data_IF_105056951587
#
_entry.id   IF_105056951587
#
_cell.length_a   1.000
_cell.length_b   1.000
_cell.length_c   1.000
_cell.angle_alpha   90.00
_cell.angle_beta   90.00
_cell.angle_gamma   90.00
#
_symmetry.space_group_name_H-M   'P 1'
#
loop_
_entity.id
_entity.type
_entity.pdbx_description
1 polymer ?
#
# COMPACT_ATOMS: atom_id res chain seq x y z
N UNK A 1 2.78 2.94 -8.71
CA UNK A 1 2.09 3.56 -8.35
C UNK A 1 0.79 3.99 -8.06
N UNK A 2 -0.13 3.88 -7.02
CA UNK A 2 -1.68 3.74 -6.72
C UNK A 2 -2.58 4.86 -7.67
N UNK A 3 -2.29 5.84 -7.76
CA UNK A 3 -2.96 6.99 -8.24
C UNK A 3 -1.99 7.95 -8.96
N UNK A 4 -2.57 9.50 -9.43
CA UNK A 4 -1.93 10.37 -9.86
C UNK A 4 -1.07 11.14 -8.81
N UNK A 5 -1.53 11.41 -7.56
CA UNK A 5 -0.53 12.27 -6.77
C UNK A 5 0.24 10.83 -6.17
N UNK A 6 0.15 9.35 -6.23
CA UNK A 6 1.48 8.76 -5.51
C UNK A 6 2.53 8.85 -6.77
N UNK A 7 1.98 9.00 -7.91
CA UNK A 7 2.80 8.90 -9.49
C UNK A 7 3.70 10.07 -9.59
N UNK A 8 2.71 11.21 -8.98
CA UNK A 8 3.43 12.80 -9.00
C UNK A 8 4.97 12.51 -7.98
N UNK A 9 4.49 12.01 -6.63
CA UNK A 9 5.32 11.83 -6.08
C UNK A 9 6.52 10.55 -5.96
N UNK A 10 6.08 9.68 -6.66
CA UNK A 10 7.18 8.79 -7.13
C UNK A 10 8.47 9.28 -8.29
N UNK A 11 7.88 10.27 -8.99
CA UNK A 11 8.84 11.10 -10.15
C UNK A 11 9.66 12.23 -9.15
N UNK A 12 9.21 12.79 -7.88
CA UNK A 12 9.88 13.56 -7.36
C UNK A 12 10.90 12.22 -6.41
N UNK A 13 10.67 10.79 -5.83
CA UNK A 13 11.42 10.63 -5.38
C UNK A 13 12.80 9.87 -6.67
N UNK A 14 12.14 9.99 -7.69
CA UNK A 14 13.13 9.48 -9.07
C UNK A 14 14.19 10.08 -9.56
N UNK A 15 13.93 11.61 -9.14
CA UNK A 15 14.56 12.93 -9.37
C UNK A 15 15.27 13.11 -8.12
N UNK A 16 14.71 13.04 -7.41
CA UNK A 16 15.78 13.20 -6.33
C UNK A 16 16.88 11.74 -5.91
N UNK A 17 16.58 10.94 -6.52
CA UNK A 17 17.63 9.67 -6.00
C UNK A 17 18.62 10.10 -7.09
N UNK A 18 19.69 9.92 -6.54
CA UNK A 18 20.82 10.53 -7.01
C UNK A 18 21.94 8.84 -7.29
N UNK A 19 21.90 8.12 -6.28
CA UNK A 19 22.58 6.94 -6.03
C UNK A 19 22.29 5.93 -6.06
N UNK A 20 20.90 5.45 -6.32
CA UNK A 20 20.78 3.95 -7.51
C UNK A 20 19.68 3.93 -8.40
N UNK A 21 19.43 3.48 -9.13
CA UNK A 21 17.88 3.39 -10.16
C UNK A 21 16.64 3.49 -10.02
N UNK A 22 16.30 3.66 -10.44
CA UNK A 22 14.19 4.18 -10.05
C UNK A 22 13.71 3.62 -11.19
N UNK A 23 12.83 2.59 -10.68
CA UNK A 23 12.04 2.21 -12.04
C UNK A 23 10.73 2.61 -11.54
N UNK A 24 9.74 3.12 -12.70
CA UNK A 24 8.36 3.37 -12.26
C UNK A 24 7.64 2.43 -13.30
N UNK A 25 6.34 2.00 -12.41
CA UNK A 25 5.90 1.01 -13.13
C UNK A 25 4.07 1.33 -12.98
N UNK A 26 4.14 1.51 -14.54
CA UNK A 26 3.26 2.69 -14.75
C UNK A 26 1.73 1.53 -15.42
N UNK A 27 0.23 1.58 -14.79
CA UNK A 27 -0.49 1.31 -15.54
C UNK A 27 -1.06 2.00 -16.42
N UNK A 28 -1.62 1.02 -17.90
CA UNK A 28 -1.91 1.52 -18.85
C UNK A 28 -3.59 2.07 -18.85
N UNK A 29 -4.79 1.06 -17.90
CA UNK A 29 -5.79 2.00 -18.10
C UNK A 29 -6.07 2.94 -16.61
N UNK A 30 -6.91 3.72 -16.48
CA UNK A 30 -6.93 4.74 -16.14
C UNK A 30 -7.36 4.45 -14.20
N UNK A 31 -6.99 4.87 -12.77
CA UNK A 31 -7.53 4.13 -11.88
C UNK A 31 -7.57 5.13 -10.86
N UNK A 32 -8.75 4.81 -10.26
CA UNK A 32 -9.48 5.67 -9.35
C UNK A 32 -8.38 6.24 -8.39
N UNK A 33 -8.41 7.46 -8.26
CA UNK A 33 -8.05 8.09 -7.00
C UNK A 33 -8.34 7.26 -5.73
N UNK A 34 -7.12 7.17 -4.83
CA UNK A 34 -7.46 6.40 -3.38
C UNK A 34 -8.05 7.62 -2.55
N UNK A 35 -8.93 7.57 -1.39
CA UNK A 35 -9.32 8.43 -0.54
C UNK A 35 -9.22 8.99 -0.15
N UNK A 36 -9.69 10.37 0.06
CA UNK A 36 -9.01 11.81 0.71
C UNK A 36 -7.75 11.93 -0.59
N UNK A 37 -7.64 11.56 -1.63
CA UNK A 37 -6.33 11.59 -2.70
C UNK A 37 -5.79 13.19 -2.62
N UNK A 38 -4.09 13.53 -1.97
CA UNK A 38 -3.88 14.85 -2.55
C UNK A 38 -2.34 14.45 -2.42
N UNK A 39 -1.76 15.69 -2.92
CA UNK A 39 -0.09 15.78 -2.77
C UNK A 39 0.43 15.61 -1.45
N UNK A 40 -0.15 16.15 -0.70
CA UNK A 40 -0.01 16.04 1.08
C UNK A 40 0.16 14.62 1.75
N UNK A 41 -1.23 14.37 1.21
CA UNK A 41 -1.22 12.46 1.49
C UNK A 41 -0.37 11.57 0.89
N UNK A 42 -0.09 11.94 0.01
CA UNK A 42 1.03 11.11 -1.64
C UNK A 42 2.17 11.13 -1.03
N UNK A 43 2.33 11.93 -0.17
CA UNK A 43 3.61 12.28 0.73
C UNK A 43 4.44 10.81 1.71
N UNK A 44 3.58 10.38 2.19
CA UNK A 44 3.33 9.37 3.10
C UNK A 44 4.12 8.23 1.89
N UNK A 45 3.83 7.89 0.53
CA UNK A 45 4.77 7.16 -0.28
C UNK A 45 6.18 7.40 -0.15
N UNK A 46 6.85 8.23 -0.28
CA UNK A 46 8.37 8.61 0.50
C UNK A 46 8.69 7.35 1.49
N UNK A 47 7.74 6.83 2.18
CA UNK A 47 8.44 5.86 3.43
C UNK A 47 8.12 4.29 2.45
N UNK A 48 7.87 4.18 1.19
CA UNK A 48 7.42 2.87 0.35
C UNK A 48 6.54 2.12 0.73
N UNK A 49 5.86 1.90 1.64
CA UNK A 49 4.63 1.92 2.09
C UNK A 49 3.76 3.02 2.90
N UNK A 50 2.68 2.70 3.40
CA UNK A 50 1.94 3.58 3.77
C UNK A 50 0.50 3.56 4.30
N UNK A 51 -0.21 3.89 5.05
CA UNK A 51 -1.93 3.52 6.06
C UNK A 51 -2.39 4.35 4.91
N UNK A 52 -3.32 4.04 3.84
CA UNK A 52 -4.40 4.76 3.01
C UNK A 52 -5.70 4.98 3.93
N UNK A 53 -6.20 3.76 4.36
CA UNK A 53 -7.40 3.95 5.37
C UNK A 53 -7.58 3.10 7.00
N UNK A 54 -7.44 3.02 7.78
CA UNK A 54 -7.24 2.54 8.62
C UNK A 54 -9.44 2.37 9.81
N UNK A 55 -10.01 1.48 10.08
CA UNK A 55 -11.00 1.25 10.71
C UNK A 55 -10.75 1.56 12.03
N UNK A 56 -9.78 0.93 12.71
CA UNK A 56 -9.57 0.62 14.49
C UNK A 56 -8.12 1.09 14.82
N UNK A 57 -7.76 1.00 15.75
CA UNK A 57 -6.39 0.88 16.47
C UNK A 57 -5.99 -0.25 16.15
N UNK A 58 -6.66 -1.59 16.51
CA UNK A 58 -6.44 -3.05 16.18
C UNK A 58 -7.51 -3.46 14.74
N UNK A 59 -7.17 -3.71 13.65
CA UNK A 59 -7.99 -3.98 12.47
C UNK A 59 -8.35 -5.66 12.52
N UNK A 60 -8.94 -6.25 11.56
CA UNK A 60 -9.38 -7.66 12.00
C UNK A 60 -8.05 -8.18 10.93
N UNK A 61 -7.79 -7.90 9.73
CA UNK A 61 -6.87 -7.96 8.92
C UNK A 61 -6.38 -6.55 8.26
N UNK A 62 -5.29 -6.62 7.62
CA UNK A 62 -4.82 -5.90 6.98
C UNK A 62 -4.88 -6.38 5.27
N UNK A 63 -4.92 -5.15 4.71
CA UNK A 63 -5.22 -5.61 3.20
C UNK A 63 -4.09 -4.94 2.89
N UNK A 64 -3.31 -5.25 1.54
CA UNK A 64 -1.58 -4.48 1.23
C UNK A 64 -1.43 -5.00 -0.03
N UNK A 65 -2.02 -4.33 -1.21
CA UNK A 65 -1.42 -3.80 -2.20
C UNK A 65 -0.55 -3.07 -3.03
N UNK A 66 -0.30 -3.47 -4.39
CA UNK A 66 0.64 -2.21 -4.96
C UNK A 66 -0.06 -1.78 -6.50
N UNK A 67 -0.20 0.23 -6.92
CA UNK A 67 -0.50 0.14 -8.25
C UNK A 67 -2.09 0.20 -8.42
N UNK A 68 -2.48 -0.46 -9.19
CA UNK A 68 -4.01 -0.50 -9.65
C UNK A 68 -4.46 -1.48 -8.03
N UNK A 69 -4.16 -2.19 -7.91
CA UNK A 69 -4.92 -2.92 -7.00
C UNK A 69 -4.73 -2.12 -5.69
N UNK A 70 -4.45 -1.56 -5.18
CA UNK A 70 -4.96 -0.51 -3.78
C UNK A 70 -6.53 0.28 -3.80
N UNK A 71 -6.34 0.58 -5.08
CA UNK A 71 -8.10 0.60 -5.29
C UNK A 71 -9.06 0.02 -5.46
N UNK A 72 -8.91 -1.19 -6.10
CA UNK A 72 -9.59 -2.53 -5.90
C UNK A 72 -9.48 -2.92 -4.89
N UNK A 73 -8.63 -2.96 -4.08
CA UNK A 73 -8.95 -3.24 -2.44
C UNK A 73 -9.80 -1.98 -1.35
N UNK A 74 -9.57 -1.05 -2.03
CA UNK A 74 -10.43 0.26 -1.41
C UNK A 74 -11.94 -0.18 -1.62
N UNK A 75 -12.23 -0.34 -2.61
CA UNK A 75 -13.15 -1.29 -3.30
C UNK A 75 -14.24 -2.29 -2.63
N UNK A 76 -13.15 -2.95 -2.64
CA UNK A 76 -13.74 -4.74 -1.81
C UNK A 76 -13.68 -4.32 -0.12
N UNK A 77 -12.82 -3.18 0.64
CA UNK A 77 -13.24 -3.19 1.75
C UNK A 77 -14.57 -2.45 2.04
N UNK A 78 -14.86 -1.34 1.30
CA UNK A 78 -16.57 -0.91 1.46
C UNK A 78 -17.46 -2.10 1.27
N UNK A 79 -17.33 -3.52 0.55
CA UNK A 79 -18.47 -4.45 0.77
C UNK A 79 -17.94 -5.59 2.38
N UNK A 80 -16.77 -5.45 2.53
CA UNK A 80 -16.09 -6.41 3.45
C UNK A 80 -17.18 -5.31 4.73
N UNK A 81 -17.02 -4.50 4.89
CA UNK A 81 -17.08 -3.43 6.45
C UNK A 81 -19.03 -4.00 6.41
N UNK A 82 -20.26 -3.42 4.52
CA UNK A 82 -20.91 -3.58 4.93
C UNK A 82 -21.58 -5.11 5.03
N UNK A 83 -21.06 -6.06 4.31
CA UNK A 83 -21.79 -7.48 5.05
C UNK A 83 -21.32 -8.18 5.81
N UNK A 84 -20.02 -7.99 6.11
CA UNK A 84 -18.97 -8.76 7.37
C UNK A 84 -19.03 -7.95 8.28
N UNK A 85 -18.88 -6.43 8.75
CA UNK A 85 -18.36 -5.66 9.82
C UNK A 85 -17.07 -5.98 10.07
N UNK A 86 -16.24 -6.17 9.53
CA UNK A 86 -14.81 -6.20 9.61
C UNK A 86 -14.25 -5.11 9.37
N UNK A 87 -13.29 -4.74 10.35
CA UNK A 87 -12.42 -3.91 10.23
C UNK A 87 -11.04 -3.98 9.47
N UNK A 88 -10.89 -3.11 8.88
CA UNK A 88 -9.79 -3.10 8.19
C UNK A 88 -8.63 -2.14 8.21
N UNK A 89 -7.36 -2.51 7.61
CA UNK A 89 -6.63 -1.48 7.10
C UNK A 89 -5.95 -1.60 5.78
N UNK A 90 -5.89 -0.86 5.31
CA UNK A 90 -5.46 -0.72 3.57
C UNK A 90 -4.11 0.19 3.41
N UNK A 91 -3.60 -0.52 2.80
CA UNK A 91 -2.24 -0.12 2.93
C UNK A 91 -1.31 -0.10 1.31
N UNK A 92 -1.00 1.08 0.87
CA UNK A 92 -0.49 0.99 -0.59
C UNK A 92 0.88 0.66 -0.34
N UNK A 93 1.81 -0.40 -1.26
CA UNK A 93 2.93 -0.52 -1.07
C UNK A 93 3.87 -0.25 -2.19
N UNK A 94 3.71 1.09 -2.26
CA UNK A 94 4.64 1.83 -3.33
C UNK A 94 6.23 1.31 -3.64
N UNK A 95 6.87 0.67 -2.88
CA UNK A 95 8.70 0.30 -2.71
C UNK A 95 8.62 -0.82 -2.14
N UNK A 96 8.40 -1.75 -1.81
CA UNK A 96 8.91 -2.66 -0.25
C UNK A 96 9.85 -2.10 -0.21
N UNK A 97 11.44 -2.03 -0.89
CA UNK A 97 12.34 -1.88 -0.93
C UNK A 97 12.88 -0.78 0.28
N UNK A 98 12.00 0.49 -0.24
CA UNK A 98 12.22 1.78 0.52
C UNK A 98 11.58 1.42 1.71
N UNK A 99 10.49 0.99 1.98
CA UNK A 99 9.95 0.47 3.15
C UNK A 99 10.73 -0.39 3.82
N UNK A 100 11.27 -1.33 3.81
CA UNK A 100 12.25 -2.38 4.54
C UNK A 100 12.94 -1.57 5.05
N UNK A 101 13.56 -0.38 4.51
CA UNK A 101 14.88 0.49 4.98
C UNK A 101 14.19 1.34 5.97
N UNK A 102 12.85 1.49 6.63
CA UNK A 102 12.49 2.09 7.70
C UNK A 102 12.53 1.37 8.54
N UNK A 103 12.66 2.09 10.09
CA UNK A 103 12.61 1.94 11.34
C UNK A 103 11.47 0.51 11.61
N UNK A 104 11.82 -0.21 12.34
CA UNK A 104 11.24 -1.26 12.66
C UNK A 104 9.71 -0.94 13.46
N UNK A 105 10.18 0.20 13.91
CA UNK A 105 8.37 0.61 14.96
C UNK A 105 7.52 0.87 13.93
N UNK A 106 7.98 1.61 12.76
CA UNK A 106 7.31 2.09 11.94
C UNK A 106 6.59 1.06 10.56
N UNK A 107 7.52 0.09 10.36
CA UNK A 107 7.11 -1.14 9.85
C UNK A 107 6.22 -1.65 10.61
N UNK A 108 6.15 -2.28 11.57
CA UNK A 108 5.50 -2.78 12.50
C UNK A 108 3.59 -2.02 12.78
N UNK A 109 3.86 -0.61 12.48
CA UNK A 109 2.91 0.40 12.35
C UNK A 109 1.80 -0.12 11.43
N UNK A 110 2.57 -0.10 10.28
CA UNK A 110 1.60 -0.57 8.93
C UNK A 110 1.55 -1.79 8.79
N UNK A 111 2.46 -2.84 9.11
CA UNK A 111 1.88 -4.21 9.05
C UNK A 111 2.42 -4.64 10.16
N UNK A 112 0.90 -4.29 11.38
CA UNK A 112 1.31 -5.26 12.61
C UNK A 112 1.44 -6.67 12.32
N UNK A 113 2.48 -7.14 13.23
CA UNK A 113 2.73 -8.80 13.15
C UNK A 113 1.52 -10.10 13.67
N UNK A 114 0.79 -9.34 14.71
CA UNK A 114 -0.27 -10.08 15.21
C UNK A 114 -1.91 -10.28 14.58
N UNK A 115 -1.60 -9.07 13.41
CA UNK A 115 -2.65 -9.48 12.34
C UNK A 115 -2.51 -10.09 11.08
N UNK A 116 -3.97 -10.84 11.01
CA UNK A 116 -3.64 -11.70 9.25
C UNK A 116 -3.47 -10.55 8.50
N UNK A 117 -2.82 -10.76 7.04
CA UNK A 117 -2.39 -10.30 5.97
C UNK A 117 -3.33 -10.60 5.26
N UNK A 118 -3.81 -9.99 4.07
CA UNK A 118 -3.94 -10.16 2.46
C UNK A 118 -3.35 -9.13 1.19
N UNK A 119 -2.69 -9.82 0.86
CA UNK A 119 -2.06 -9.29 -0.61
C UNK A 119 -2.76 -9.28 -1.76
N UNK A 120 -2.86 -8.42 -2.33
CA UNK A 120 -3.16 -8.00 -3.94
C UNK A 120 -2.23 -7.81 -4.76
N UNK A 121 -1.93 -8.75 -5.52
CA UNK A 121 -1.09 -7.94 -7.19
C UNK A 121 -1.75 -8.56 -8.38
N UNK A 122 -1.98 -8.05 -9.31
CA UNK A 122 -1.85 -8.10 -10.73
C UNK A 122 -0.71 -8.96 -11.62
N UNK A 123 0.43 -9.70 -10.57
CA UNK A 123 1.78 -10.24 -10.81
C UNK A 123 1.74 -11.87 -10.37
N UNK A 124 3.34 -12.07 -10.09
CA UNK A 124 3.16 -13.31 -8.90
C UNK A 124 3.28 -12.90 -7.44
N UNK A 125 2.74 -13.63 -7.01
CA UNK A 125 2.31 -13.83 -5.27
C UNK A 125 3.92 -13.39 -4.71
N UNK A 126 4.51 -14.02 -5.45
CA UNK A 126 5.82 -13.55 -4.45
C UNK A 126 6.62 -12.25 -4.33
N UNK A 127 5.59 -11.31 -4.87
CA UNK A 127 6.00 -10.12 -5.51
C UNK A 127 5.61 -8.94 -3.52
N UNK A 128 4.28 -9.77 -3.11
CA UNK A 128 3.92 -9.55 -2.04
C UNK A 128 3.90 -10.47 -0.73
N UNK A 129 4.84 -11.53 -0.85
CA UNK A 129 4.60 -12.63 0.36
C UNK A 129 5.54 -12.51 0.87
N UNK A 130 6.75 -11.71 1.15
CA UNK A 130 7.51 -11.05 2.31
C UNK A 130 6.77 -10.34 3.04
N UNK A 131 5.90 -9.11 2.62
CA UNK A 131 5.07 -8.71 3.20
C UNK A 131 3.86 -9.04 3.80
N UNK A 132 3.13 -9.89 3.39
CA UNK A 132 2.16 -10.50 3.73
C UNK A 132 2.51 -11.44 5.01
N UNK A 133 3.52 -12.20 4.73
CA UNK A 133 4.34 -13.28 5.89
C UNK A 133 3.55 -14.36 5.83
N UNK A 134 4.40 -14.99 7.21
CA UNK A 134 2.85 -16.76 7.61
C UNK A 134 2.29 -16.77 7.82
N UNK A 135 1.59 -15.74 8.23
CA UNK A 135 -0.02 -15.87 8.53
C UNK A 135 -0.90 -15.19 7.36
N UNK A 136 -0.71 -15.28 6.61
CA UNK A 136 -1.33 -14.39 5.44
C UNK A 136 -1.41 -15.27 4.03
N UNK A 137 -1.80 -14.67 3.37
CA UNK A 137 -2.09 -15.10 1.84
C UNK A 137 -1.95 -14.18 0.87
#
# INVERSE_FOLDING_TARGET
PADAEETTVAWQMALENTTTPSALILSRQNIKNLPGSNYEQALKAKKGAYIVEKDAETPDVVLLASGSEVATLVAGAEKLRAEKGLKLQIVSVISEGVFRNQDKAYQNEVLPVDVPRFGMTAGLPVTLEGLVGANGT
#
